data_IF_876707618886
#
_entry.id   IF_876707618886
#
_cell.length_a   1.000
_cell.length_b   1.000
_cell.length_c   1.000
_cell.angle_alpha   90.00
_cell.angle_beta   90.00
_cell.angle_gamma   90.00
#
_symmetry.space_group_name_H-M   'P 1'
#
loop_
_entity.id
_entity.type
_entity.pdbx_description
1 polymer ?
#
# COMPACT_ATOMS: atom_id res chain seq x y z
N UNK A 1 -29.28 0.29 11.09
CA UNK A 1 -29.29 1.78 10.64
C UNK A 1 -27.54 1.30 10.03
N UNK A 2 -27.78 2.29 9.03
CA UNK A 2 -25.94 1.74 8.84
C UNK A 2 -24.90 2.60 9.41
N UNK A 3 -24.10 2.10 9.65
CA UNK A 3 -23.05 2.86 9.94
C UNK A 3 -22.44 4.27 9.44
N UNK A 4 -22.60 4.56 8.65
CA UNK A 4 -22.62 5.76 7.72
C UNK A 4 -23.79 6.89 7.99
N UNK A 5 -24.41 6.57 8.40
CA UNK A 5 -26.07 7.35 8.80
C UNK A 5 -25.81 7.97 10.54
N UNK A 6 -25.57 6.42 10.80
CA UNK A 6 -24.98 7.07 12.82
C UNK A 6 -23.79 8.16 12.77
N UNK A 7 -23.13 7.83 11.62
CA UNK A 7 -21.93 8.99 11.63
C UNK A 7 -22.61 10.09 11.91
N UNK A 8 -23.36 10.13 10.38
CA UNK A 8 -23.74 11.54 9.94
C UNK A 8 -24.66 12.22 11.17
N UNK A 9 -25.47 11.17 11.90
CA UNK A 9 -26.79 12.15 13.11
C UNK A 9 -25.69 12.22 14.04
N UNK A 10 -24.76 11.27 14.37
CA UNK A 10 -23.42 11.91 15.52
C UNK A 10 -23.03 13.25 15.11
N UNK A 11 -22.18 13.43 14.05
CA UNK A 11 -21.79 14.86 13.66
C UNK A 11 -22.97 15.91 13.55
N UNK A 12 -23.73 15.74 13.38
CA UNK A 12 -25.14 16.94 13.53
C UNK A 12 -25.36 17.10 14.81
N UNK A 13 -25.35 15.82 15.80
CA UNK A 13 -25.74 16.25 17.11
C UNK A 13 -24.48 17.11 18.15
N UNK A 14 -23.21 16.63 17.99
CA UNK A 14 -21.96 17.05 18.01
C UNK A 14 -21.71 18.65 17.35
N UNK A 15 -22.23 18.52 16.45
CA UNK A 15 -21.78 20.27 15.64
C UNK A 15 -20.33 20.13 14.99
N UNK A 16 -20.06 18.86 14.42
CA UNK A 16 -18.57 18.37 14.01
C UNK A 16 -17.56 18.31 15.04
N UNK A 17 -18.24 18.23 16.76
CA UNK A 17 -17.41 17.80 17.39
C UNK A 17 -17.66 15.94 18.01
N UNK A 18 -16.77 15.48 17.71
CA UNK A 18 -17.11 13.87 18.40
C UNK A 18 -17.63 13.90 19.87
N UNK A 19 -18.76 13.15 19.69
CA UNK A 19 -19.54 13.14 20.99
C UNK A 19 -19.39 11.32 21.21
N UNK A 20 -19.62 11.37 22.45
CA UNK A 20 -19.54 9.74 22.87
C UNK A 20 -21.24 9.88 23.41
N UNK A 21 -21.47 8.32 23.42
CA UNK A 21 -23.02 8.21 23.64
C UNK A 21 -23.36 8.17 25.43
N UNK A 22 -22.33 8.11 25.83
CA UNK A 22 -22.11 8.12 27.33
C UNK A 22 -22.27 9.30 28.00
N UNK A 23 -21.78 10.59 27.64
CA UNK A 23 -21.45 11.82 27.70
C UNK A 23 -22.82 12.93 26.82
N UNK A 24 -23.41 12.36 26.27
CA UNK A 24 -24.31 13.50 25.45
C UNK A 24 -24.74 14.12 26.68
N UNK A 25 -24.70 15.93 26.33
CA UNK A 25 -25.52 16.60 26.85
C UNK A 25 -26.90 16.90 26.14
N UNK A 26 -27.86 16.98 27.01
CA UNK A 26 -29.57 17.05 26.83
C UNK A 26 -29.81 17.60 25.22
N UNK A 27 -29.17 19.01 24.93
CA UNK A 27 -29.09 19.63 23.64
C UNK A 27 -28.72 19.13 22.77
N UNK A 28 -27.50 17.66 22.74
CA UNK A 28 -26.91 16.78 21.53
C UNK A 28 -27.99 15.64 21.62
N UNK A 29 -28.91 15.45 22.36
CA UNK A 29 -30.01 14.11 22.79
C UNK A 29 -31.19 14.82 21.95
N UNK A 30 -31.47 16.03 21.95
CA UNK A 30 -32.45 16.90 21.04
C UNK A 30 -32.37 16.94 19.99
N UNK A 31 -31.01 17.30 19.57
CA UNK A 31 -30.19 17.48 18.03
C UNK A 31 -30.44 16.06 17.54
N UNK A 32 -30.06 14.86 18.08
CA UNK A 32 -30.00 13.25 17.76
C UNK A 32 -31.63 13.11 17.53
N UNK A 33 -32.38 13.41 18.64
CA UNK A 33 -34.16 12.82 18.15
C UNK A 33 -34.66 13.45 16.86
N UNK A 34 -33.99 14.71 17.30
CA UNK A 34 -34.67 15.96 15.98
C UNK A 34 -34.24 15.29 14.47
N UNK A 35 -32.72 14.88 14.60
CA UNK A 35 -32.01 14.60 13.16
C UNK A 35 -32.50 13.14 12.50
N UNK A 36 -33.17 12.08 13.40
CA UNK A 36 -33.68 10.48 13.25
C UNK A 36 -34.68 11.00 12.92
N UNK A 37 -35.78 11.80 13.81
CA UNK A 37 -37.22 11.86 12.94
C UNK A 37 -37.18 12.97 11.62
N UNK A 38 -36.16 13.77 11.79
CA UNK A 38 -36.25 14.29 10.25
C UNK A 38 -36.16 13.33 8.64
N UNK A 39 -35.18 12.07 9.58
CA UNK A 39 -34.84 11.37 8.58
C UNK A 39 -35.86 10.39 7.73
N UNK A 40 -36.73 9.88 9.29
CA UNK A 40 -37.78 9.11 8.97
C UNK A 40 -38.93 10.01 8.17
N UNK A 41 -39.17 11.00 8.28
CA UNK A 41 -39.89 12.33 7.37
C UNK A 41 -39.11 12.37 6.19
N UNK A 42 -37.98 12.33 5.71
CA UNK A 42 -37.59 12.15 4.40
C UNK A 42 -37.89 11.31 3.72
N UNK A 43 -37.97 9.73 4.18
CA UNK A 43 -38.02 8.67 3.34
C UNK A 43 -40.08 8.48 3.47
N UNK A 44 -40.59 8.31 4.26
CA UNK A 44 -41.84 8.78 4.18
C UNK A 44 -42.80 9.83 3.04
N UNK A 45 -42.12 10.78 2.93
CA UNK A 45 -42.20 11.32 1.54
C UNK A 45 -42.01 11.63 0.41
N UNK A 46 -40.55 10.32 0.02
CA UNK A 46 -39.78 9.97 -1.47
C UNK A 46 -38.84 11.31 -1.38
N UNK A 47 -38.11 12.27 -1.04
CA UNK A 47 -37.18 13.11 -1.19
C UNK A 47 -36.04 12.47 -0.30
N UNK A 48 -35.97 12.08 -1.13
CA UNK A 48 -34.35 10.91 -0.86
C UNK A 48 -33.66 11.41 -1.72
N UNK A 49 -32.01 11.47 -1.08
CA UNK A 49 -31.34 12.61 -2.03
C UNK A 49 -29.79 11.11 -2.05
N UNK A 50 -29.66 10.82 -3.15
CA UNK A 50 -28.63 9.73 -3.22
C UNK A 50 -27.52 9.91 -3.84
N UNK A 51 -26.65 10.23 -2.51
CA UNK A 51 -25.12 11.05 -2.18
C UNK A 51 -24.12 10.45 -2.15
N UNK A 52 -23.00 9.88 -3.32
CA UNK A 52 -22.11 9.51 -3.53
C UNK A 52 -20.50 9.96 -2.84
N UNK A 53 -19.61 9.60 -2.21
CA UNK A 53 -18.73 10.15 -1.41
C UNK A 53 -17.39 9.29 -1.85
N UNK A 54 -16.45 10.22 -2.86
CA UNK A 54 -15.57 9.72 -3.30
C UNK A 54 -13.94 10.71 -2.47
N UNK A 55 -12.53 10.04 -2.34
CA UNK A 55 -11.76 11.01 -1.96
C UNK A 55 -11.26 11.79 -2.93
N UNK A 56 -10.71 12.76 -2.94
CA UNK A 56 -10.11 13.80 -4.12
C UNK A 56 -9.54 13.17 -5.58
N UNK A 57 -9.03 12.03 -5.18
CA UNK A 57 -8.76 10.88 -6.64
C UNK A 57 -9.27 10.22 -7.12
N UNK A 58 -10.87 10.14 -6.68
CA UNK A 58 -11.65 9.52 -7.22
C UNK A 58 -12.52 8.57 -7.03
N UNK A 59 -11.29 7.98 -5.63
CA UNK A 59 -11.41 6.75 -5.13
C UNK A 59 -13.28 6.85 -4.19
N UNK A 60 -14.26 5.75 -4.29
CA UNK A 60 -15.59 5.51 -3.91
C UNK A 60 -15.31 5.20 -2.31
N UNK A 61 -15.18 6.13 -1.77
CA UNK A 61 -15.70 5.54 0.10
C UNK A 61 -17.01 5.16 0.54
N UNK A 62 -17.79 6.12 0.44
CA UNK A 62 -19.36 5.48 1.29
C UNK A 62 -20.39 6.50 -0.29
N UNK A 63 -21.45 5.95 0.42
CA UNK A 63 -22.80 6.01 0.12
C UNK A 63 -24.06 6.33 0.91
N UNK A 64 -25.23 7.01 0.23
CA UNK A 64 -26.15 6.96 1.24
C UNK A 64 -27.26 7.50 0.47
N UNK A 65 -28.44 7.48 1.09
CA UNK A 65 -30.01 8.25 0.81
C UNK A 65 -30.08 9.55 1.09
N UNK A 66 -29.46 10.09 2.24
CA UNK A 66 -29.44 10.97 2.22
C UNK A 66 -28.11 12.00 2.35
N UNK A 67 -28.07 13.57 2.32
CA UNK A 67 -26.53 13.89 2.21
C UNK A 67 -25.67 14.11 3.18
N UNK A 68 -24.37 13.89 3.26
CA UNK A 68 -23.77 13.55 4.01
C UNK A 68 -22.46 14.66 4.57
N UNK A 69 -22.56 15.07 5.36
CA UNK A 69 -21.93 16.28 5.71
C UNK A 69 -20.76 16.25 6.44
N UNK A 70 -20.49 14.91 7.19
CA UNK A 70 -19.51 13.90 8.36
C UNK A 70 -17.94 14.28 7.60
N UNK A 71 -17.85 14.44 6.17
CA UNK A 71 -16.86 14.31 5.47
C UNK A 71 -16.41 15.80 5.51
N UNK A 72 -16.77 16.67 5.33
CA UNK A 72 -16.73 18.08 5.49
C UNK A 72 -15.72 18.42 3.97
N UNK A 73 -15.11 19.15 4.10
CA UNK A 73 -14.12 19.46 2.73
C UNK A 73 -13.16 18.54 2.38
N UNK A 74 -12.82 17.75 2.73
CA UNK A 74 -11.47 16.27 2.90
C UNK A 74 -12.32 15.32 1.70
N UNK A 75 -13.45 15.15 1.58
CA UNK A 75 -14.11 14.45 0.13
C UNK A 75 -15.05 15.47 -0.71
N UNK A 76 -15.09 14.81 -1.77
CA UNK A 76 -16.04 14.97 -2.96
C UNK A 76 -17.97 14.42 -2.61
N UNK A 77 -18.88 14.72 -2.51
CA UNK A 77 -19.96 14.26 -2.43
C UNK A 77 -20.45 14.75 -4.12
N UNK A 78 -21.04 13.92 -4.40
CA UNK A 78 -21.92 13.81 -6.23
C UNK A 78 -23.19 13.37 -5.38
N UNK A 79 -24.13 14.02 -6.21
CA UNK A 79 -25.74 13.73 -5.88
C UNK A 79 -25.77 12.89 -7.38
N UNK A 80 -26.49 11.68 -7.01
CA UNK A 80 -27.03 10.71 -8.68
C UNK A 80 -28.28 11.07 -8.35
N UNK A 81 -28.81 10.91 -9.55
CA UNK A 81 -30.16 11.07 -9.85
C UNK A 81 -31.17 9.51 -9.76
N UNK A 82 -30.66 8.72 -9.17
CA UNK A 82 -31.57 7.03 -8.69
C UNK A 82 -30.78 6.51 -8.03
N UNK A 83 -31.14 5.50 -7.27
CA UNK A 83 -30.42 4.88 -6.26
C UNK A 83 -29.77 3.94 -7.18
N UNK A 84 -30.49 3.75 -7.91
CA UNK A 84 -29.92 2.31 -8.91
C UNK A 84 -28.57 3.05 -9.53
N UNK A 85 -28.89 4.13 -10.31
CA UNK A 85 -27.33 5.13 -10.59
C UNK A 85 -25.98 5.07 -9.70
N UNK A 86 -26.75 5.57 -8.18
CA UNK A 86 -25.56 5.76 -7.35
C UNK A 86 -24.71 4.45 -6.99
N UNK A 87 -25.34 3.08 -6.46
CA UNK A 87 -25.13 1.77 -6.73
C UNK A 87 -24.00 1.37 -7.73
N UNK A 88 -24.61 1.51 -9.05
CA UNK A 88 -23.83 0.61 -10.25
C UNK A 88 -22.56 1.84 -10.17
N UNK A 89 -22.77 3.28 -10.27
CA UNK A 89 -20.97 4.22 -10.30
C UNK A 89 -20.43 3.50 -9.00
N UNK A 90 -20.88 3.60 -7.94
CA UNK A 90 -20.40 2.97 -6.96
C UNK A 90 -19.51 1.77 -6.70
N UNK A 91 -20.28 0.89 -7.19
CA UNK A 91 -19.24 -0.68 -7.64
C UNK A 91 -18.76 -0.92 -8.60
N UNK A 92 -18.94 -0.10 -9.72
CA UNK A 92 -17.94 -0.30 -10.91
C UNK A 92 -16.81 0.30 -10.49
N UNK A 93 -16.79 1.90 -10.17
CA UNK A 93 -15.60 2.23 -9.40
C UNK A 93 -14.81 1.98 -8.85
N UNK A 94 -15.51 0.71 -7.25
CA UNK A 94 -14.73 0.27 -6.65
C UNK A 94 -13.77 -0.99 -7.06
N UNK A 95 -14.98 -1.61 -8.44
CA UNK A 95 -14.16 -2.79 -9.03
C UNK A 95 -13.19 -2.52 -10.05
N UNK A 96 -13.43 -1.55 -10.48
CA UNK A 96 -12.26 -1.11 -11.07
C UNK A 96 -11.04 -0.38 -10.35
N UNK A 97 -10.77 0.35 -9.25
CA UNK A 97 -10.16 0.77 -8.13
C UNK A 97 -9.02 -0.49 -7.73
N UNK A 98 -10.28 -2.02 -7.35
CA UNK A 98 -9.80 -3.29 -6.65
C UNK A 98 -8.78 -3.92 -7.98
N UNK A 99 -9.55 -3.75 -8.90
CA UNK A 99 -8.38 -4.59 -10.37
C UNK A 99 -7.47 -3.55 -10.29
N UNK A 100 -7.28 -2.46 -10.81
CA UNK A 100 -6.18 -1.58 -11.12
C UNK A 100 -4.73 -1.87 -9.65
N UNK A 101 -5.27 -1.88 -8.74
CA UNK A 101 -4.51 -2.05 -7.53
C UNK A 101 -3.88 -3.50 -7.26
N UNK A 102 -4.62 -4.56 -7.72
CA UNK A 102 -4.41 -6.21 -8.01
C UNK A 102 -3.29 -6.09 -9.44
N UNK A 103 -3.44 -5.41 -10.07
CA UNK A 103 -2.57 -5.49 -11.43
C UNK A 103 -1.41 -5.08 -10.58
N UNK A 104 -1.24 -3.81 -10.53
CA UNK A 104 -0.34 -3.08 -9.54
C UNK A 104 0.63 -3.99 -8.60
N UNK A 105 -0.09 -4.65 -8.13
CA UNK A 105 0.68 -5.43 -7.38
C UNK A 105 1.49 -6.60 -7.66
N UNK A 106 0.69 -7.24 -8.93
CA UNK A 106 1.45 -8.04 -9.67
C UNK A 106 2.69 -7.68 -10.40
N UNK A 107 2.77 -6.61 -11.03
CA UNK A 107 3.94 -5.70 -11.59
C UNK A 107 4.80 -5.65 -10.70
N UNK A 108 4.96 -5.22 -9.31
CA UNK A 108 5.49 -5.14 -8.32
C UNK A 108 6.30 -6.36 -7.94
N UNK A 109 5.31 -7.36 -7.64
CA UNK A 109 6.06 -8.86 -7.38
C UNK A 109 7.17 -9.59 -8.39
N UNK A 110 6.32 -9.17 -9.52
CA UNK A 110 7.12 -9.60 -11.31
C UNK A 110 8.88 -8.87 -10.69
N UNK A 111 8.56 -7.44 -10.52
CA UNK A 111 9.85 -6.97 -10.56
C UNK A 111 10.23 -7.22 -9.34
N UNK A 112 9.96 -7.70 -8.11
CA UNK A 112 10.95 -7.40 -7.00
C UNK A 112 11.47 -8.80 -7.23
N UNK A 113 10.68 -10.24 -8.01
CA UNK A 113 11.41 -11.48 -8.20
C UNK A 113 12.38 -11.26 -9.36
N UNK A 114 12.68 -10.28 -10.09
CA UNK A 114 13.50 -10.12 -11.16
C UNK A 114 15.11 -9.51 -10.48
N UNK A 115 14.31 -8.59 -9.66
CA UNK A 115 15.69 -8.19 -9.06
C UNK A 115 15.87 -8.95 -7.90
N UNK A 116 15.55 -9.53 -7.25
CA UNK A 116 16.00 -10.62 -6.11
C UNK A 116 17.04 -11.80 -7.36
N UNK A 117 16.38 -12.27 -8.64
CA UNK A 117 17.25 -13.24 -9.06
C UNK A 117 18.33 -12.29 -9.56
N UNK A 118 18.54 -11.16 -10.03
CA UNK A 118 19.52 -10.19 -10.76
C UNK A 118 21.04 -10.18 -9.64
N UNK A 119 20.30 -10.05 -8.20
CA UNK A 119 21.23 -10.18 -7.11
C UNK A 119 21.44 -11.16 -6.42
N UNK A 120 21.28 -11.96 -6.76
CA UNK A 120 21.98 -13.52 -6.77
C UNK A 120 22.69 -13.69 -7.57
N UNK A 121 22.33 -13.30 -8.74
CA UNK A 121 23.38 -13.66 -10.04
C UNK A 121 24.47 -13.09 -9.60
N UNK A 122 24.39 -11.56 -9.58
CA UNK A 122 25.97 -11.34 -9.54
C UNK A 122 26.52 -11.60 -8.50
N UNK A 123 25.90 -11.47 -7.09
CA UNK A 123 26.85 -11.86 -5.60
C UNK A 123 27.36 -13.28 -6.53
N UNK A 124 26.71 -14.35 -6.80
CA UNK A 124 27.29 -15.70 -7.38
C UNK A 124 28.71 -15.09 -8.26
N UNK A 125 28.37 -14.23 -9.37
CA UNK A 125 29.78 -13.72 -10.23
C UNK A 125 30.57 -13.13 -9.61
N UNK A 126 30.42 -12.49 -8.62
CA UNK A 126 31.24 -11.66 -7.90
C UNK A 126 32.48 -12.92 -7.12
N UNK A 127 31.75 -13.53 -6.53
CA UNK A 127 32.57 -15.02 -5.51
C UNK A 127 33.12 -16.15 -6.61
N UNK A 128 32.56 -15.94 -7.66
CA UNK A 128 33.27 -16.78 -8.81
C UNK A 128 34.76 -15.83 -9.12
N UNK A 129 34.44 -14.38 -9.14
CA UNK A 129 35.48 -13.75 -9.67
C UNK A 129 36.60 -13.76 -9.10
N UNK A 130 36.03 -13.39 -6.93
CA UNK A 130 37.22 -13.80 -6.11
C UNK A 130 37.66 -15.01 -6.16
N UNK A 131 37.54 -16.03 -6.71
CA UNK A 131 37.90 -17.75 -6.01
C UNK A 131 39.10 -17.59 -7.93
N UNK A 132 38.50 -16.72 -8.60
CA UNK A 132 39.59 -16.82 -9.88
C UNK A 132 40.74 -16.12 -9.80
N UNK A 133 40.66 -15.11 -9.17
CA UNK A 133 41.40 -14.21 -8.58
C UNK A 133 42.98 -14.77 -7.74
N UNK A 134 42.32 -15.62 -6.72
CA UNK A 134 42.74 -16.77 -5.93
C UNK A 134 43.65 -17.56 -6.48
N UNK A 135 43.03 -18.18 -7.67
CA UNK A 135 43.44 -19.18 -8.75
C UNK A 135 44.87 -18.29 -9.57
N UNK A 136 44.39 -17.70 -9.87
CA UNK A 136 45.58 -16.81 -10.79
C UNK A 136 47.12 -16.17 -9.72
N UNK A 137 46.83 -16.22 -8.62
CA UNK A 137 48.03 -15.72 -7.74
C UNK A 137 48.34 -17.28 -7.24
N UNK A 138 48.02 -18.19 -6.92
CA UNK A 138 48.17 -19.88 -7.35
C UNK A 138 49.00 -20.28 -8.31
N UNK A 139 48.42 -19.77 -9.41
CA UNK A 139 49.36 -19.99 -10.70
C UNK A 139 50.94 -19.47 -10.85
N UNK A 140 50.84 -18.18 -10.41
CA UNK A 140 52.06 -17.71 -10.47
C UNK A 140 52.81 -18.21 -9.58
N UNK A 141 52.18 -18.48 -8.39
CA UNK A 141 53.47 -18.65 -7.17
C UNK A 141 53.86 -20.32 -8.19
N UNK A 142 53.20 -21.33 -8.40
CA UNK A 142 53.48 -22.50 -9.19
C UNK A 142 54.53 -22.06 -10.02
N UNK A 143 53.89 -21.37 -10.80
CA UNK A 143 55.35 -21.02 -12.58
C UNK A 143 56.26 -20.11 -11.77
N UNK A 144 56.20 -20.01 -10.70
CA UNK A 144 57.82 -18.95 -10.18
C UNK A 144 58.34 -20.37 -9.08
N UNK A 145 57.76 -21.41 -8.46
CA UNK A 145 58.39 -21.97 -8.10
C UNK A 145 59.02 -23.03 -9.46
N UNK A 146 58.09 -23.63 -10.40
CA UNK A 146 58.27 -24.40 -11.68
C UNK A 146 60.06 -23.49 -12.05
N UNK A 147 59.90 -22.83 -12.20
CA UNK A 147 60.75 -21.65 -12.63
C UNK A 147 62.52 -21.89 -12.01
N UNK A 148 61.95 -21.83 -11.03
CA UNK A 148 62.96 -21.84 -9.77
C UNK A 148 63.36 -23.38 -9.16
N UNK A 149 63.34 -24.47 -9.45
CA UNK A 149 62.71 -26.17 -9.22
C UNK A 149 64.54 -26.15 -8.51
N UNK A 150 65.40 -25.25 -9.28
CA UNK A 150 66.93 -26.05 -9.14
C UNK A 150 67.12 -25.59 -8.11
N UNK A 151 66.69 -24.33 -7.44
CA UNK A 151 66.94 -23.67 -6.33
C UNK A 151 66.83 -24.40 -4.77
N UNK A 152 65.61 -25.25 -4.99
CA UNK A 152 64.64 -26.41 -3.78
C UNK A 152 65.41 -27.27 -3.47
N UNK A 153 65.96 -27.16 -2.85
CA UNK A 153 66.62 -28.63 -1.67
C UNK A 153 65.42 -29.75 -0.96
N UNK A 154 65.42 -30.65 -0.62
CA UNK A 154 64.57 -31.44 0.18
C UNK A 154 64.38 -31.76 1.40
N UNK A 155 63.81 -30.32 1.89
CA UNK A 155 63.55 -30.20 4.13
C UNK A 155 63.60 -28.69 3.48
N UNK A 156 63.59 -28.02 2.33
CA UNK A 156 63.39 -26.65 2.54
C UNK A 156 62.29 -26.13 3.13
N UNK A 157 61.74 -25.24 3.90
CA UNK A 157 60.74 -25.05 4.79
C UNK A 157 60.27 -23.39 4.03
N UNK A 158 61.35 -23.00 3.60
CA UNK A 158 61.60 -21.16 2.97
C UNK A 158 62.19 -21.14 2.00
N UNK A 159 61.81 -20.46 0.63
CA UNK A 159 62.75 -20.22 -0.15
C UNK A 159 62.59 -18.77 -0.85
N UNK A 160 62.88 -18.22 -0.77
CA UNK A 160 63.14 -16.57 -1.41
C UNK A 160 63.35 -16.64 -3.23
N UNK A 161 62.55 -16.31 -4.12
CA UNK A 161 62.29 -16.51 -5.64
C UNK A 161 61.98 -14.99 -5.76
N UNK A 162 63.11 -14.93 -6.87
CA UNK A 162 62.47 -13.07 -7.53
C UNK A 162 61.58 -13.32 -8.64
N UNK A 163 60.75 -12.23 -8.68
CA UNK A 163 59.36 -12.42 -9.19
C UNK A 163 59.59 -11.49 -10.29
N UNK A 164 59.68 -12.28 -11.72
CA UNK A 164 60.21 -11.46 -13.06
C UNK A 164 59.40 -10.43 -13.74
#
# INVERSE_FOLDING_TARGET
>A
VSPVLVREWADYAGKGQPCRAESLTDDQKDRLCYTIARTRELLEQGNEVYTMVSTREGQPKDFSFLPLHQYGALMVTKTMPSACALLDEFFASRDHAARLKQRANDLFHLLLHATERIQRRIATQSADLEACAEKDDDRRKADLISANLYRLHKGDTEAVMEDF
#
